data_IF_139013014802
#
_entry.id   IF_139013014802
#
_cell.length_a   1.000
_cell.length_b   1.000
_cell.length_c   1.000
_cell.angle_alpha   90.00
_cell.angle_beta   90.00
_cell.angle_gamma   90.00
#
_symmetry.space_group_name_H-M   'P 1'
#
loop_
_entity.id
_entity.type
_entity.pdbx_description
1 polymer ?
#
# COMPACT_ATOMS: atom_id res chain seq x y z
N UNK A 1 -34.84 3.50 -22.39
CA UNK A 1 -33.28 3.48 -22.52
C UNK A 1 -33.19 2.25 -22.41
N UNK A 2 -32.39 0.93 -23.46
CA UNK A 2 -31.81 -0.42 -23.38
C UNK A 2 -31.02 -0.75 -21.62
N UNK A 3 -30.78 -1.62 -21.02
CA UNK A 3 -30.33 -1.63 -20.08
C UNK A 3 -28.30 -1.71 -20.46
N UNK A 4 -28.73 -2.21 -21.83
CA UNK A 4 -26.88 -1.94 -22.93
C UNK A 4 -26.37 -0.36 -23.13
N UNK A 5 -27.46 0.59 -22.84
CA UNK A 5 -26.78 1.93 -23.08
C UNK A 5 -26.65 2.51 -21.97
N UNK A 6 -27.29 2.22 -20.32
CA UNK A 6 -26.62 2.76 -19.74
C UNK A 6 -25.20 2.23 -19.24
N UNK A 7 -24.78 0.70 -19.68
CA UNK A 7 -23.26 0.69 -19.49
C UNK A 7 -22.51 1.51 -20.14
N UNK A 8 -22.51 2.14 -21.06
CA UNK A 8 -21.74 2.78 -22.06
C UNK A 8 -21.96 4.17 -21.78
N UNK A 9 -22.76 4.64 -21.08
CA UNK A 9 -22.89 6.12 -20.73
C UNK A 9 -21.72 6.87 -19.77
N UNK A 10 -21.23 7.38 -19.73
CA UNK A 10 -20.04 7.60 -18.91
C UNK A 10 -20.84 8.62 -17.77
N UNK A 11 -21.83 9.30 -17.71
CA UNK A 11 -22.43 10.18 -16.88
C UNK A 11 -23.05 9.25 -15.66
N UNK A 12 -23.19 7.55 -15.92
CA UNK A 12 -23.45 7.20 -14.62
C UNK A 12 -22.78 6.40 -14.02
N UNK A 13 -21.09 6.60 -14.55
CA UNK A 13 -20.03 6.05 -13.64
C UNK A 13 -19.95 6.57 -12.85
N UNK A 14 -19.44 5.85 -11.73
CA UNK A 14 -19.27 5.94 -10.57
C UNK A 14 -17.95 6.25 -9.97
N UNK A 15 -17.19 7.84 -9.04
CA UNK A 15 -15.79 7.25 -9.14
C UNK A 15 -15.31 6.32 -7.96
N UNK A 16 -14.18 5.56 -8.05
CA UNK A 16 -13.97 4.87 -7.08
C UNK A 16 -13.61 5.45 -5.58
N UNK A 17 -13.66 5.72 -4.64
CA UNK A 17 -13.34 6.42 -3.27
C UNK A 17 -12.33 5.42 -2.90
N UNK A 18 -11.30 6.32 -2.44
CA UNK A 18 -9.68 6.36 -2.18
C UNK A 18 -10.04 6.17 -0.33
N UNK A 19 -10.70 6.53 0.22
CA UNK A 19 -11.18 7.09 2.06
C UNK A 19 -11.43 5.54 2.75
N UNK A 20 -11.93 4.19 1.97
CA UNK A 20 -11.91 3.20 2.94
C UNK A 20 -11.02 1.78 2.55
N UNK A 21 -10.36 1.55 3.70
CA UNK A 21 -9.72 0.22 3.52
C UNK A 21 -8.14 0.50 3.58
N UNK A 22 -7.15 -0.45 3.38
CA UNK A 22 -5.58 -0.34 3.23
C UNK A 22 -5.46 0.32 2.07
N UNK A 23 -4.62 1.26 2.52
CA UNK A 23 -3.70 2.12 1.08
C UNK A 23 -1.98 1.58 1.91
N UNK A 24 -1.41 1.42 0.59
CA UNK A 24 -0.01 1.18 0.59
C UNK A 24 0.67 2.69 0.16
N UNK A 25 1.70 3.24 -0.14
CA UNK A 25 2.39 4.40 -0.28
C UNK A 25 4.16 3.74 -1.15
N UNK A 26 4.00 4.00 -2.08
CA UNK A 26 5.82 4.18 -2.25
C UNK A 26 5.89 5.24 -2.22
N UNK A 27 6.98 5.50 -1.77
CA UNK A 27 7.69 6.85 -1.92
C UNK A 27 8.81 6.61 -2.34
N UNK A 28 9.69 7.24 -3.42
CA UNK A 28 11.05 6.94 -4.04
C UNK A 28 11.76 7.62 -4.65
N UNK A 29 12.41 7.72 -4.69
CA UNK A 29 13.86 9.20 -5.47
C UNK A 29 13.67 8.52 -7.11
N UNK A 30 12.67 9.56 -7.25
CA UNK A 30 12.71 10.22 -9.49
C UNK A 30 14.22 9.31 -9.94
N UNK A 31 14.87 10.84 -9.43
CA UNK A 31 15.88 11.00 -10.00
C UNK A 31 17.39 9.85 -10.02
N UNK A 32 16.81 9.04 -9.10
CA UNK A 32 17.51 7.79 -8.73
C UNK A 32 16.98 6.31 -9.92
N UNK A 33 15.89 6.63 -10.62
CA UNK A 33 15.84 5.71 -11.88
C UNK A 33 15.02 4.30 -11.19
N UNK A 34 14.67 4.75 -9.69
CA UNK A 34 13.92 3.67 -9.00
C UNK A 34 12.67 3.31 -9.42
N UNK A 35 11.92 3.62 -10.04
CA UNK A 35 10.35 3.61 -10.79
C UNK A 35 10.12 2.15 -11.33
N UNK A 36 11.10 1.59 -12.11
CA UNK A 36 10.97 0.06 -12.23
C UNK A 36 11.18 -0.52 -10.87
N UNK A 37 11.83 -0.62 -10.01
CA UNK A 37 11.80 -1.47 -8.41
C UNK A 37 10.37 -0.88 -7.98
N UNK A 38 10.04 0.24 -7.87
CA UNK A 38 8.62 0.31 -6.73
C UNK A 38 7.71 -0.36 -7.47
N UNK A 39 7.58 -0.19 -9.36
CA UNK A 39 6.67 -0.85 -10.41
C UNK A 39 6.56 -2.19 -9.75
N UNK A 40 7.97 -2.75 -9.85
CA UNK A 40 7.80 -4.85 -8.91
C UNK A 40 7.17 -4.77 -7.85
N UNK A 41 7.93 -3.75 -6.90
CA UNK A 41 6.98 -4.11 -5.39
C UNK A 41 5.62 -3.68 -5.52
N UNK A 42 5.02 -3.00 -6.08
CA UNK A 42 3.03 -3.08 -6.32
C UNK A 42 2.84 -4.02 -6.72
N UNK A 43 3.23 -4.52 -8.09
CA UNK A 43 2.79 -5.89 -8.57
C UNK A 43 2.62 -6.90 -7.87
N UNK A 44 3.95 -7.38 -7.06
CA UNK A 44 3.92 -8.40 -6.19
C UNK A 44 3.17 -8.18 -4.94
N UNK A 45 3.30 -7.17 -4.47
CA UNK A 45 2.29 -7.10 -3.11
C UNK A 45 0.45 -7.01 -3.99
N UNK A 46 0.48 -6.48 -4.31
CA UNK A 46 -1.35 -6.69 -5.49
C UNK A 46 -1.63 -8.24 -5.87
N UNK A 47 -0.62 -8.47 -6.46
CA UNK A 47 -0.90 -10.48 -6.42
C UNK A 47 -0.48 -10.93 -4.79
N UNK A 48 -0.27 -11.10 -3.89
CA UNK A 48 0.06 -11.37 -2.54
C UNK A 48 -1.08 -10.86 -2.14
N UNK A 49 -2.09 -9.90 -2.09
CA UNK A 49 -3.33 -9.15 -1.12
C UNK A 49 -4.08 -8.86 -2.05
N UNK A 50 -4.80 -9.26 -2.64
CA UNK A 50 -5.63 -9.09 -3.39
C UNK A 50 -7.02 -8.09 -3.19
N UNK A 51 -7.53 -7.49 -3.28
CA UNK A 51 -8.90 -6.54 -3.20
C UNK A 51 -9.67 -7.70 -1.96
N UNK A 52 -10.29 -7.16 -0.84
CA UNK A 52 -10.36 -5.79 -0.64
C UNK A 52 -9.18 -5.77 0.57
N UNK A 53 -7.97 -6.24 0.39
CA UNK A 53 -7.46 -6.59 1.74
C UNK A 53 -6.47 -5.35 1.43
N UNK A 54 -5.85 -5.47 0.52
CA UNK A 54 -5.13 -3.61 -0.29
C UNK A 54 -6.17 -3.43 -1.33
N UNK A 55 -6.47 -1.74 -0.94
CA UNK A 55 -7.21 -1.43 -1.86
C UNK A 55 -6.84 -0.66 -2.71
N UNK A 56 -5.69 -0.21 -2.20
CA UNK A 56 -5.18 0.84 -3.87
C UNK A 56 -3.01 0.80 -3.29
N UNK A 57 -2.18 1.17 -3.96
CA UNK A 57 -1.26 1.25 -4.08
C UNK A 57 -0.87 2.54 -4.63
N UNK A 58 -0.58 3.74 -4.06
CA UNK A 58 -0.09 4.82 -4.77
C UNK A 58 1.95 4.64 -5.41
N UNK A 59 2.09 4.86 -5.90
CA UNK A 59 3.39 5.35 -6.53
C UNK A 59 3.76 6.75 -6.39
N UNK A 60 4.75 7.18 -5.14
CA UNK A 60 5.04 8.88 -4.78
C UNK A 60 6.52 9.14 -5.07
N UNK A 61 6.91 9.77 -7.04
CA UNK A 61 8.14 10.44 -6.49
C UNK A 61 8.41 11.38 -6.22
N UNK A 62 9.54 11.46 -6.00
CA UNK A 62 10.37 12.27 -5.17
C UNK A 62 11.39 12.71 -5.93
N UNK A 63 11.46 14.15 -5.91
CA UNK A 63 12.30 14.71 -6.92
C UNK A 63 13.11 15.81 -6.17
N UNK A 64 13.48 16.27 -4.91
CA UNK A 64 13.73 16.77 -3.99
C UNK A 64 15.23 16.52 -3.88
N UNK A 65 16.53 17.26 -3.15
CA UNK A 65 17.96 17.27 -2.33
C UNK A 65 17.26 15.92 -1.29
N UNK A 66 16.23 16.85 -0.69
CA UNK A 66 16.18 16.21 0.99
C UNK A 66 15.67 14.70 0.82
N UNK A 67 14.74 14.47 -0.09
CA UNK A 67 14.42 13.24 -0.45
C UNK A 67 15.43 12.35 -1.48
N UNK A 68 16.66 12.62 -1.67
CA UNK A 68 17.25 11.71 -2.73
C UNK A 68 17.89 10.78 -1.87
N UNK A 69 17.81 9.19 -3.02
CA UNK A 69 18.24 8.13 -2.30
C UNK A 69 16.94 7.28 -1.13
N UNK A 70 15.94 8.20 -1.47
CA UNK A 70 14.76 7.70 -0.49
C UNK A 70 13.78 6.86 -1.23
N UNK A 71 13.34 5.37 -0.36
CA UNK A 71 12.37 4.43 -1.11
C UNK A 71 12.12 4.02 0.64
N UNK A 72 10.72 4.44 0.29
CA UNK A 72 9.66 3.87 1.54
C UNK A 72 8.91 3.31 1.37
N UNK A 73 8.11 2.58 2.19
CA UNK A 73 6.99 1.70 1.83
C UNK A 73 6.35 1.98 3.45
N UNK A 74 4.84 2.81 2.95
CA UNK A 74 3.92 2.95 4.15
C UNK A 74 2.59 2.54 3.81
N UNK A 75 1.91 2.22 5.52
CA UNK A 75 0.77 1.42 4.70
C UNK A 75 -0.54 2.23 6.30
N UNK A 76 -1.24 2.84 5.51
CA UNK A 76 -2.51 3.64 5.84
C UNK A 76 -3.41 2.68 6.03
N UNK A 77 -4.46 2.78 7.30
CA UNK A 77 -5.56 1.82 7.33
C UNK A 77 -6.92 2.88 7.98
N UNK A 78 -8.08 3.44 6.70
CA UNK A 78 -9.15 3.79 7.39
C UNK A 78 -10.53 2.77 7.79
N UNK A 79 -10.95 2.83 8.70
CA UNK A 79 -11.68 2.27 9.28
C UNK A 79 -12.95 3.47 9.96
N UNK A 80 -14.28 3.45 8.99
CA UNK A 80 -15.28 4.09 9.57
C UNK A 80 -16.26 3.72 10.32
N UNK A 81 -15.39 3.06 11.31
CA UNK A 81 -16.58 2.17 12.80
C UNK A 81 -16.16 3.60 13.80
N UNK A 82 -17.42 4.55 13.84
CA UNK A 82 -17.89 5.12 14.81
C UNK A 82 -17.82 4.21 16.17
N UNK A 83 -17.16 3.97 17.15
CA UNK A 83 -17.99 3.73 18.57
C UNK A 83 -16.22 4.03 19.59
N UNK A 84 -16.09 4.86 20.28
CA UNK A 84 -15.58 5.05 21.15
C UNK A 84 -13.72 4.87 21.03
N UNK A 85 -13.17 5.74 20.41
CA UNK A 85 -11.95 5.81 20.22
C UNK A 85 -11.77 6.72 21.67
N UNK A 86 -10.62 5.45 22.23
CA UNK A 86 -9.78 6.77 23.56
C UNK A 86 -8.87 7.46 22.28
N UNK A 87 -8.39 8.67 23.32
CA UNK A 87 -7.91 9.77 22.83
C UNK A 87 -6.57 9.51 22.43
N UNK A 88 -5.75 8.32 22.87
CA UNK A 88 -4.52 7.67 23.05
C UNK A 88 -4.25 6.53 21.79
N UNK A 89 -5.59 5.96 20.97
CA UNK A 89 -5.21 5.28 19.68
C UNK A 89 -4.42 5.42 18.92
N UNK A 90 -3.72 5.49 18.14
CA UNK A 90 -2.73 5.48 17.12
C UNK A 90 -3.76 5.23 15.37
N UNK A 91 -4.94 4.73 15.95
CA UNK A 91 -5.65 4.96 14.97
C UNK A 91 -5.96 5.67 13.66
N UNK A 92 -5.65 6.28 12.62
CA UNK A 92 -4.94 6.02 11.79
C UNK A 92 -3.60 7.01 10.57
N UNK A 93 -2.73 7.17 11.83
CA UNK A 93 -1.38 7.37 11.17
C UNK A 93 -0.68 6.63 10.22
N UNK A 94 -0.32 6.81 9.37
CA UNK A 94 -0.01 5.81 8.55
C UNK A 94 1.54 5.05 8.92
N UNK A 95 1.41 3.73 9.26
CA UNK A 95 2.45 2.80 9.73
C UNK A 95 3.96 2.88 8.44
N UNK A 96 4.93 2.81 8.78
CA UNK A 96 6.06 2.33 8.29
C UNK A 96 6.44 0.95 8.08
N UNK A 97 6.66 0.69 7.09
CA UNK A 97 6.44 -1.17 7.02
C UNK A 97 8.11 -1.25 6.23
N UNK A 98 8.70 -0.25 5.66
CA UNK A 98 10.19 -0.04 5.06
C UNK A 98 11.23 1.36 5.05
N UNK A 99 11.76 1.49 5.46
CA UNK A 99 13.02 2.24 4.84
C UNK A 99 13.88 2.01 4.19
N UNK A 100 14.25 2.24 3.30
CA UNK A 100 15.85 1.72 2.44
C UNK A 100 17.36 2.23 3.22
N UNK A 101 17.39 3.51 4.00
CA UNK A 101 18.05 4.11 4.55
C UNK A 101 18.12 3.17 6.22
N UNK A 102 17.03 3.22 6.68
CA UNK A 102 16.59 2.30 8.37
C UNK A 102 17.81 1.02 8.19
N UNK A 103 16.94 0.79 7.01
CA UNK A 103 17.63 -0.93 6.93
C UNK A 103 18.72 -1.26 6.27
N UNK A 104 18.99 -0.30 5.70
CA UNK A 104 20.47 -0.25 5.23
C UNK A 104 20.19 -1.07 3.30
N UNK A 105 19.10 -1.16 2.83
CA UNK A 105 19.21 -1.62 1.43
C UNK A 105 17.68 -1.51 0.82
N UNK A 106 17.48 -2.10 -0.42
CA UNK A 106 15.66 -2.29 -0.47
C UNK A 106 15.04 -3.83 -0.05
N UNK A 107 13.85 -3.41 0.12
CA UNK A 107 13.09 -4.53 0.29
C UNK A 107 13.81 -5.66 0.05
N UNK A 108 13.79 -6.46 0.91
CA UNK A 108 13.24 -8.32 0.68
C UNK A 108 11.50 -8.63 0.33
N UNK A 109 11.27 -8.92 -0.44
CA UNK A 109 10.11 -8.85 -0.82
C UNK A 109 9.51 -10.21 0.40
N UNK A 110 10.01 -11.05 0.25
CA UNK A 110 9.74 -12.01 1.59
C UNK A 110 9.30 -11.70 3.20
N UNK A 111 10.31 -10.52 3.32
CA UNK A 111 10.05 -9.60 4.76
C UNK A 111 9.19 -8.69 4.60
N UNK A 112 9.04 -7.80 3.55
CA UNK A 112 7.96 -6.72 3.30
C UNK A 112 6.89 -7.45 3.20
N UNK A 113 6.91 -8.66 2.86
CA UNK A 113 5.06 -8.88 3.05
C UNK A 113 4.73 -9.38 4.39
N UNK A 114 5.76 -10.15 5.15
CA UNK A 114 5.25 -10.26 6.17
C UNK A 114 5.00 -9.55 7.19
N UNK A 115 5.87 -8.20 6.71
CA UNK A 115 5.46 -7.06 7.64
C UNK A 115 4.20 -6.47 6.98
N UNK A 116 3.85 -5.80 6.09
CA UNK A 116 2.66 -5.54 5.66
C UNK A 116 1.63 -6.50 5.95
N UNK A 117 1.53 -7.97 5.89
CA UNK A 117 0.61 -8.62 6.61
C UNK A 117 0.46 -8.15 8.00
N UNK A 118 1.59 -8.29 8.92
CA UNK A 118 1.48 -7.76 10.27
C UNK A 118 0.14 -6.43 10.92
N UNK A 119 0.46 -5.65 9.42
CA UNK A 119 -0.09 -4.30 10.01
C UNK A 119 -1.75 -4.78 9.63
N UNK A 120 -1.99 -5.05 8.44
CA UNK A 120 -3.42 -5.48 7.33
C UNK A 120 -4.33 -6.38 7.88
N UNK A 121 -3.39 -7.68 8.13
CA UNK A 121 -4.19 -8.66 8.40
C UNK A 121 -3.61 -9.28 9.16
N UNK A 122 -3.04 -9.46 10.75
CA UNK A 122 -2.68 -10.30 11.27
C UNK A 122 -3.14 -12.01 11.88
N UNK A 123 -2.13 -12.94 11.88
CA UNK A 123 -2.61 -14.04 11.93
C UNK A 123 -2.53 -14.98 10.88
N UNK A 124 -2.88 -14.23 9.18
CA UNK A 124 -3.03 -15.15 8.41
C UNK A 124 -1.92 -15.42 7.63
N UNK A 125 -1.88 -17.11 7.17
CA UNK A 125 -0.79 -17.48 6.38
C UNK A 125 -0.32 -17.18 5.34
N UNK A 126 0.76 -16.34 4.89
CA UNK A 126 1.35 -16.17 3.72
C UNK A 126 2.25 -17.18 2.95
N UNK A 127 1.94 -18.55 3.01
CA UNK A 127 2.49 -19.92 2.76
C UNK A 127 4.15 -19.81 2.73
N UNK A 128 4.73 -19.78 1.51
CA UNK A 128 6.28 -19.97 1.54
C UNK A 128 6.78 -18.38 2.06
N UNK A 129 6.42 -17.85 2.18
CA UNK A 129 6.58 -16.21 2.68
C UNK A 129 6.68 -16.35 4.31
N UNK A 130 6.34 -17.42 4.92
CA UNK A 130 5.94 -17.53 6.41
C UNK A 130 6.76 -18.70 7.27
N UNK A 131 7.53 -19.08 6.25
CA UNK A 131 8.57 -20.51 6.61
C UNK A 131 9.88 -20.19 6.44
N UNK A 132 10.74 -20.05 7.18
CA UNK A 132 12.25 -20.57 7.40
C UNK A 132 12.89 -20.77 6.33
N UNK A 133 13.26 -20.51 5.76
CA UNK A 133 14.35 -20.98 4.97
C UNK A 133 15.62 -21.77 5.71
#
# INVERSE_FOLDING_TARGET
MSADQALLDPSTFVPPSLTEGTTITIEFCDRCRWLHRASWVQTELLITFPPPTIGCIALLPRNSDETAGRFRVWVSTTSTSSSEASPESDAGAPRLAWDRKVEGGFPELKVLKQRIRDIVQPGKSLGHSDKKE
#
